data_IF_959760996706
#
_entry.id   IF_959760996706
#
_cell.length_a   1.000
_cell.length_b   1.000
_cell.length_c   1.000
_cell.angle_alpha   90.00
_cell.angle_beta   90.00
_cell.angle_gamma   90.00
#
_symmetry.space_group_name_H-M   'P 1'
#
loop_
_entity.id
_entity.type
_entity.pdbx_description
1 polymer ?
#
# COMPACT_ATOMS: atom_id res chain seq x y z
N UNK A 1 -21.26 20.27 -3.71
CA UNK A 1 -21.54 19.26 -2.04
C UNK A 1 -20.44 19.15 -1.48
N UNK A 2 -19.30 19.27 -1.96
CA UNK A 2 -17.97 19.30 -1.10
C UNK A 2 -17.81 20.13 -0.32
N UNK A 3 -18.29 21.61 -0.93
CA UNK A 3 -17.65 22.93 -0.18
C UNK A 3 -19.02 23.43 0.81
N UNK A 4 -20.01 23.00 1.09
CA UNK A 4 -21.57 22.94 1.65
C UNK A 4 -20.95 23.10 3.20
N UNK A 5 -20.38 21.60 3.66
CA UNK A 5 -19.84 21.76 5.12
C UNK A 5 -19.13 22.95 5.99
N UNK A 6 -17.72 23.21 4.78
CA UNK A 6 -17.20 24.00 4.99
C UNK A 6 -17.61 26.06 5.11
N UNK A 7 -18.75 26.38 4.30
CA UNK A 7 -19.30 27.15 4.11
C UNK A 7 -19.88 27.96 5.55
N UNK A 8 -19.77 27.21 6.48
CA UNK A 8 -20.52 27.37 7.60
C UNK A 8 -19.04 28.43 8.39
N UNK A 9 -17.96 28.04 7.96
CA UNK A 9 -16.80 28.42 9.06
C UNK A 9 -15.92 29.28 8.41
N UNK A 10 -16.42 29.97 6.96
CA UNK A 10 -15.42 30.97 5.69
C UNK A 10 -14.42 30.23 5.51
N UNK A 11 -14.26 28.79 5.41
CA UNK A 11 -12.86 28.27 5.28
C UNK A 11 -13.41 27.69 3.81
N UNK A 12 -12.26 27.01 3.27
CA UNK A 12 -12.43 26.52 1.59
C UNK A 12 -11.65 25.52 1.50
N UNK A 13 -12.34 23.93 1.31
CA UNK A 13 -11.65 22.72 1.78
C UNK A 13 -10.45 22.34 0.91
N UNK A 14 -9.23 22.13 1.57
CA UNK A 14 -8.05 22.00 1.06
C UNK A 14 -8.32 21.03 0.07
N UNK A 15 -8.00 20.75 -0.92
CA UNK A 15 -7.71 19.10 -2.00
C UNK A 15 -6.30 18.91 -2.09
N UNK A 16 -6.26 17.82 -1.06
CA UNK A 16 -4.81 17.21 -1.19
C UNK A 16 -4.92 15.58 -1.91
N UNK A 17 -4.04 16.11 -2.74
CA UNK A 17 -4.02 14.88 -3.75
C UNK A 17 -2.37 13.90 -3.59
N UNK A 18 -2.28 12.76 -3.06
CA UNK A 18 -1.25 12.27 -2.90
C UNK A 18 -2.05 10.63 -4.03
N UNK A 19 -0.70 10.70 -4.63
CA UNK A 19 -0.77 9.57 -6.18
C UNK A 19 1.20 8.87 -5.61
N UNK A 20 1.14 7.49 -6.38
CA UNK A 20 2.08 6.92 -6.45
C UNK A 20 2.32 7.35 -7.92
N UNK A 21 4.07 7.37 -8.49
CA UNK A 21 4.61 7.57 -10.12
C UNK A 21 4.86 6.15 -10.93
N UNK A 22 4.00 4.81 -10.68
CA UNK A 22 4.67 3.68 -11.35
C UNK A 22 4.81 3.71 -12.52
N UNK A 23 4.08 4.58 -13.15
CA UNK A 23 3.48 4.45 -14.91
C UNK A 23 4.25 5.65 -15.68
N UNK A 24 5.32 6.63 -14.81
CA UNK A 24 5.86 7.81 -14.92
C UNK A 24 4.72 8.95 -15.55
N UNK A 25 3.65 8.77 -15.11
CA UNK A 25 2.09 9.31 -15.51
C UNK A 25 1.85 10.60 -14.48
N UNK A 26 2.35 9.94 -13.26
CA UNK A 26 1.72 10.96 -11.96
C UNK A 26 1.82 12.22 -11.97
N UNK A 27 3.10 12.67 -12.08
CA UNK A 27 4.19 14.08 -12.02
C UNK A 27 3.22 14.78 -13.27
N UNK A 28 2.60 14.37 -14.13
CA UNK A 28 2.12 14.99 -15.72
C UNK A 28 0.93 14.97 -15.30
N UNK A 29 -0.11 14.39 -14.65
CA UNK A 29 -1.02 14.47 -14.40
C UNK A 29 -1.32 15.34 -13.37
N UNK A 30 -0.96 15.88 -11.97
CA UNK A 30 -0.69 16.31 -11.06
C UNK A 30 -0.26 17.98 -11.75
N UNK A 31 0.68 18.01 -12.88
CA UNK A 31 0.71 19.32 -13.13
C UNK A 31 0.18 19.64 -13.95
N UNK A 32 -0.72 18.68 -14.93
CA UNK A 32 -2.02 19.46 -15.53
C UNK A 32 -3.09 20.01 -14.42
N UNK A 33 -3.52 19.28 -13.12
CA UNK A 33 -4.03 19.67 -12.24
C UNK A 33 -3.65 21.07 -11.88
N UNK A 34 -2.42 21.05 -11.27
CA UNK A 34 -1.86 22.78 -11.01
C UNK A 34 -2.51 23.53 -11.91
N UNK A 35 -2.13 23.73 -13.47
CA UNK A 35 -2.48 24.66 -14.33
C UNK A 35 -4.20 24.46 -14.50
N UNK A 36 -4.93 23.76 -14.16
CA UNK A 36 -6.42 23.70 -13.77
C UNK A 36 -6.71 24.53 -13.20
N UNK A 37 -6.26 24.17 -11.55
CA UNK A 37 -6.39 24.73 -10.46
C UNK A 37 -6.30 26.52 -10.38
N UNK A 38 -4.87 26.78 -11.28
CA UNK A 38 -4.47 28.32 -11.50
C UNK A 38 -5.22 28.84 -12.20
N UNK A 39 -5.74 28.00 -13.63
CA UNK A 39 -6.62 28.83 -14.38
C UNK A 39 -8.12 28.92 -13.72
N UNK A 40 -8.51 28.43 -12.86
CA UNK A 40 -9.95 28.42 -11.95
C UNK A 40 -9.64 29.62 -10.90
N UNK A 41 -8.76 30.14 -10.60
CA UNK A 41 -8.74 30.77 -9.09
C UNK A 41 -8.56 30.22 -7.91
N UNK A 42 -8.23 28.79 -7.84
CA UNK A 42 -8.46 27.90 -6.96
C UNK A 42 -7.15 27.48 -6.09
N UNK A 43 -6.80 28.46 -5.42
CA UNK A 43 -5.37 28.16 -4.10
C UNK A 43 -5.46 27.23 -3.06
N UNK A 44 -6.62 25.81 -3.41
CA UNK A 44 -6.57 25.13 -2.05
C UNK A 44 -6.05 23.51 -2.74
N UNK A 45 -5.36 23.92 -3.88
CA UNK A 45 -4.92 22.33 -4.61
C UNK A 45 -3.51 21.74 -4.05
N UNK A 46 -3.59 20.83 -3.28
CA UNK A 46 -2.19 20.01 -3.21
C UNK A 46 -1.99 18.92 -3.73
N UNK A 47 -0.58 18.97 -4.12
CA UNK A 47 -0.30 17.78 -4.68
C UNK A 47 1.44 17.09 -4.28
N UNK A 48 1.43 16.08 -3.76
CA UNK A 48 2.48 15.77 -3.35
C UNK A 48 3.53 15.46 -4.01
N UNK A 49 4.95 15.40 -3.97
CA UNK A 49 6.04 15.61 -5.16
C UNK A 49 7.30 15.54 -4.45
N UNK A 50 8.11 14.10 -4.78
CA UNK A 50 9.34 13.88 -4.02
C UNK A 50 10.28 14.64 -5.44
N UNK A 51 11.86 14.14 -5.13
CA UNK A 51 13.07 14.34 -5.87
C UNK A 51 12.76 13.29 -6.81
N UNK A 52 12.85 13.79 -8.18
CA UNK A 52 12.66 12.90 -9.40
C UNK A 52 13.73 11.34 -9.23
N UNK A 53 14.04 11.01 -9.05
CA UNK A 53 14.79 9.59 -8.62
C UNK A 53 14.12 8.76 -8.00
N UNK A 54 13.06 8.97 -6.95
CA UNK A 54 12.53 8.24 -6.14
C UNK A 54 12.25 7.11 -6.24
N UNK A 55 11.51 7.00 -7.80
CA UNK A 55 10.79 6.28 -8.70
C UNK A 55 9.23 5.77 -8.40
N UNK A 56 9.03 5.92 -7.34
CA UNK A 56 7.58 5.47 -6.24
C UNK A 56 6.40 7.08 -6.50
N UNK A 57 6.99 8.43 -6.25
CA UNK A 57 6.32 9.33 -5.95
C UNK A 57 6.97 10.71 -7.43
N UNK A 58 5.28 11.08 -7.15
CA UNK A 58 5.59 12.22 -8.38
C UNK A 58 6.93 13.01 -8.20
N UNK A 59 7.69 13.40 -9.87
CA UNK A 59 8.95 13.76 -9.76
C UNK A 59 8.17 15.54 -9.51
N UNK A 60 9.13 16.01 -8.14
CA UNK A 60 8.71 17.31 -8.19
C UNK A 60 9.04 18.89 -9.08
N UNK A 61 10.50 18.13 -9.75
CA UNK A 61 10.43 18.89 -10.97
C UNK A 61 9.57 18.79 -11.85
N UNK A 62 8.89 17.94 -12.72
CA UNK A 62 7.39 18.24 -13.13
C UNK A 62 6.55 18.95 -12.77
N UNK A 63 6.00 18.79 -11.35
CA UNK A 63 5.32 19.28 -10.79
C UNK A 63 4.93 20.62 -10.72
N UNK A 64 6.41 21.58 -10.06
CA UNK A 64 7.00 22.22 -10.13
C UNK A 64 7.07 23.25 -11.69
N UNK A 65 7.30 22.97 -12.37
CA UNK A 65 7.41 23.24 -14.07
C UNK A 65 5.71 23.90 -13.92
N UNK A 66 4.72 23.59 -13.47
CA UNK A 66 3.29 23.60 -13.64
C UNK A 66 3.06 25.31 -12.94
N UNK A 67 4.25 25.64 -11.68
CA UNK A 67 3.89 26.27 -10.80
C UNK A 67 4.83 27.74 -11.27
N UNK A 68 4.17 28.89 -11.13
CA UNK A 68 4.94 30.37 -11.12
C UNK A 68 5.78 30.54 -9.92
N UNK A 69 6.95 29.77 -10.05
CA UNK A 69 7.81 29.98 -8.92
C UNK A 69 8.52 31.05 -8.98
N UNK A 70 8.88 32.10 -7.44
CA UNK A 70 9.91 33.25 -7.34
C UNK A 70 11.52 32.68 -7.81
N UNK A 71 12.00 33.68 -7.90
CA UNK A 71 13.99 32.95 -8.03
C UNK A 71 14.25 32.32 -6.88
N UNK A 72 13.79 32.97 -5.85
CA UNK A 72 14.03 32.56 -4.40
C UNK A 72 13.53 31.04 -4.44
N UNK A 73 12.49 30.35 -4.86
CA UNK A 73 11.51 29.49 -4.38
C UNK A 73 11.89 28.41 -5.58
N UNK A 74 12.40 28.73 -6.61
CA UNK A 74 13.41 27.86 -7.52
C UNK A 74 14.93 27.50 -6.92
N UNK A 75 15.87 28.53 -7.10
CA UNK A 75 17.01 28.17 -6.16
C UNK A 75 16.59 27.09 -4.98
N UNK A 76 15.67 27.34 -4.16
CA UNK A 76 15.41 26.47 -2.90
C UNK A 76 15.24 25.27 -3.48
N UNK A 77 14.30 24.87 -4.30
CA UNK A 77 13.94 23.44 -4.92
C UNK A 77 15.20 22.88 -5.94
N UNK A 78 15.98 23.56 -6.29
CA UNK A 78 17.30 22.79 -6.70
C UNK A 78 18.29 22.54 -5.72
N UNK A 79 18.35 23.34 -4.64
CA UNK A 79 19.43 23.09 -3.77
C UNK A 79 18.42 21.82 -2.50
N UNK A 80 17.22 21.42 -2.74
CA UNK A 80 16.99 20.93 -2.39
C UNK A 80 16.98 18.89 -2.96
N UNK A 81 16.67 19.45 -4.06
CA UNK A 81 17.44 18.29 -5.06
C UNK A 81 18.80 17.72 -4.92
N UNK A 82 20.03 18.60 -4.97
CA UNK A 82 20.93 18.39 -4.90
C UNK A 82 21.38 17.84 -3.89
N UNK A 83 20.48 18.24 -2.74
CA UNK A 83 20.68 17.45 -1.60
C UNK A 83 19.82 16.08 -1.42
N UNK A 84 18.85 16.02 -1.64
CA UNK A 84 18.21 14.29 -1.82
C UNK A 84 19.30 13.68 -2.47
N UNK A 85 19.47 13.92 -3.70
CA UNK A 85 20.75 13.76 -4.74
C UNK A 85 22.18 12.55 -3.67
N UNK A 86 22.45 13.31 -2.77
CA UNK A 86 23.48 13.11 -1.89
C UNK A 86 23.18 11.92 -1.14
N UNK A 87 21.88 12.48 -0.61
CA UNK A 87 21.32 11.32 0.17
C UNK A 87 21.13 10.00 -0.07
N UNK A 88 20.50 9.68 -1.33
CA UNK A 88 19.75 8.84 -2.47
C UNK A 88 21.28 7.97 -2.90
N UNK A 89 22.90 8.76 -2.70
CA UNK A 89 24.30 8.48 -3.51
C UNK A 89 24.74 7.48 -1.99
N UNK A 90 24.30 7.94 -1.01
CA UNK A 90 24.23 7.36 0.79
C UNK A 90 23.32 5.88 0.57
N UNK A 91 22.42 5.88 0.39
CA UNK A 91 21.19 5.29 0.99
C UNK A 91 20.94 4.16 -0.35
N UNK A 92 22.05 4.30 -1.90
CA UNK A 92 21.81 3.15 -2.49
C UNK A 92 21.69 1.72 -2.76
N UNK A 93 22.42 1.51 -1.54
CA UNK A 93 22.80 0.06 -0.83
C UNK A 93 21.38 -0.81 -0.42
N UNK A 94 20.36 -0.08 -0.61
CA UNK A 94 18.83 -0.40 -0.23
C UNK A 94 18.23 -0.26 -1.13
N UNK A 95 18.39 0.40 -2.37
CA UNK A 95 17.75 0.79 -3.54
C UNK A 95 17.10 -0.77 -3.98
N UNK A 96 15.68 -0.42 -4.36
CA UNK A 96 14.67 -2.03 -4.60
C UNK A 96 14.97 -1.22 -6.15
N UNK A 97 15.30 -0.73 -7.00
CA UNK A 97 14.43 -0.42 -8.28
C UNK A 97 15.13 -1.30 -9.15
N UNK A 98 15.71 -2.12 -9.36
CA UNK A 98 15.74 -3.21 -10.22
C UNK A 98 14.88 -4.03 -9.80
N UNK A 99 14.17 -4.28 -8.99
CA UNK A 99 12.22 -4.64 -8.76
C UNK A 99 11.21 -4.46 -9.65
N UNK A 100 11.03 -5.08 -10.52
CA UNK A 100 10.16 -4.85 -11.76
C UNK A 100 8.63 -5.29 -11.18
N UNK A 101 8.61 -6.45 -9.92
CA UNK A 101 7.70 -7.13 -9.16
C UNK A 101 6.11 -6.68 -9.61
N UNK A 102 6.01 -5.75 -9.41
CA UNK A 102 4.35 -5.00 -9.25
C UNK A 102 4.24 -4.21 -10.87
N UNK A 103 3.28 -5.22 -11.01
CA UNK A 103 2.93 -4.62 -13.29
C UNK A 103 2.48 -3.49 -12.07
N UNK A 104 2.81 -2.35 -13.57
CA UNK A 104 2.28 -1.19 -14.06
C UNK A 104 0.49 -1.09 -13.99
N UNK A 105 0.14 -1.81 -14.37
CA UNK A 105 -1.45 -2.36 -14.10
C UNK A 105 -1.62 -2.73 -12.70
N UNK A 106 -0.99 -2.68 -11.83
CA UNK A 106 -1.58 -3.34 -10.33
C UNK A 106 -2.30 -2.41 -9.70
N UNK A 107 -3.28 -3.26 -8.68
CA UNK A 107 -3.53 -2.20 -7.72
C UNK A 107 -2.85 -2.23 -6.53
N UNK A 108 -1.88 -2.83 -6.19
CA UNK A 108 -1.04 -3.40 -4.78
C UNK A 108 0.03 -1.65 -5.03
N UNK A 109 -0.54 -1.53 -3.46
CA UNK A 109 0.34 -0.30 -2.89
C UNK A 109 1.77 -0.42 -3.32
N UNK A 110 2.35 0.48 -3.80
CA UNK A 110 3.63 0.87 -4.10
C UNK A 110 4.86 0.88 -3.06
N UNK A 111 4.41 0.51 -1.90
CA UNK A 111 5.89 0.21 -0.82
C UNK A 111 5.60 -0.91 -0.60
N UNK A 112 4.46 -1.91 -1.12
CA UNK A 112 4.73 -3.50 -0.59
C UNK A 112 5.71 -4.45 -1.65
N UNK A 113 6.45 -3.89 -2.34
CA UNK A 113 7.39 -4.38 -3.39
C UNK A 113 8.87 -5.06 -2.73
N UNK A 114 9.40 -4.48 -2.39
CA UNK A 114 10.38 -4.92 -1.08
C UNK A 114 10.15 -5.89 -0.68
N UNK A 115 8.93 -5.79 0.55
CA UNK A 115 8.83 -6.78 1.28
C UNK A 115 8.13 -7.90 0.59
N UNK A 116 7.52 -8.15 -0.50
CA UNK A 116 6.94 -9.25 -1.16
C UNK A 116 8.31 -9.63 -1.81
N UNK A 117 9.13 -9.12 -2.21
CA UNK A 117 10.57 -9.83 -3.09
C UNK A 117 11.06 -10.71 -1.86
N UNK A 118 11.60 -10.01 -0.58
CA UNK A 118 12.04 -10.23 0.10
C UNK A 118 11.69 -11.84 0.55
N UNK A 119 10.15 -11.84 0.99
CA UNK A 119 9.17 -13.32 1.50
C UNK A 119 9.16 -14.07 -0.03
N UNK A 120 9.59 -13.41 -1.19
CA UNK A 120 9.84 -14.57 -2.75
C UNK A 120 10.74 -15.28 -2.05
N UNK A 121 11.78 -14.48 -2.02
CA UNK A 121 13.41 -14.99 -1.62
C UNK A 121 13.15 -16.10 -0.23
N UNK A 122 12.56 -15.70 0.47
CA UNK A 122 12.60 -16.28 2.16
C UNK A 122 11.62 -17.67 1.84
N UNK A 123 10.98 -17.99 1.33
CA UNK A 123 9.66 -18.68 0.54
C UNK A 123 10.08 -19.59 -0.93
N UNK A 124 11.76 -19.50 -1.64
CA UNK A 124 11.63 -19.92 -2.72
C UNK A 124 10.36 -20.19 -3.81
N UNK A 125 10.07 -18.90 -3.83
CA UNK A 125 8.53 -18.47 -4.57
C UNK A 125 9.03 -18.00 -5.88
N UNK A 126 8.75 -17.87 -6.83
CA UNK A 126 8.73 -17.31 -8.18
C UNK A 126 8.10 -15.91 -7.65
N UNK A 127 8.52 -14.72 -7.66
CA UNK A 127 7.94 -13.40 -7.32
C UNK A 127 6.43 -13.16 -7.90
N UNK A 128 6.32 -13.39 -9.37
CA UNK A 128 5.36 -13.25 -10.13
C UNK A 128 3.62 -14.17 -9.76
N UNK A 129 4.01 -15.46 -8.85
CA UNK A 129 2.96 -16.10 -8.19
C UNK A 129 2.67 -15.25 -6.91
N UNK A 130 3.23 -14.23 -6.53
CA UNK A 130 2.69 -13.75 -5.21
C UNK A 130 1.91 -12.34 -5.44
N UNK A 131 1.24 -12.38 -6.95
CA UNK A 131 0.04 -11.23 -7.65
C UNK A 131 -0.32 -12.03 -7.28
N UNK A 132 -0.54 -13.30 -8.41
CA UNK A 132 -1.54 -13.84 -8.52
C UNK A 132 -2.01 -14.58 -6.72
N UNK A 133 -1.27 -14.80 -6.28
CA UNK A 133 -1.96 -15.42 -5.18
C UNK A 133 -2.29 -14.36 -4.01
N UNK A 134 -2.22 -13.43 -4.02
CA UNK A 134 -2.68 -11.75 -3.51
C UNK A 134 -4.19 -11.75 -4.23
N UNK A 135 -4.64 -12.06 -5.52
CA UNK A 135 -5.69 -11.85 -6.07
C UNK A 135 -6.68 -12.89 -5.67
N UNK A 136 -5.78 -14.24 -5.81
CA UNK A 136 -7.08 -15.49 -5.36
C UNK A 136 -7.66 -15.13 -3.83
N UNK A 137 -6.42 -14.55 -2.76
CA UNK A 137 -7.07 -14.24 -1.49
C UNK A 137 -7.96 -12.95 -0.99
N UNK A 138 -7.66 -12.15 -2.19
CA UNK A 138 -8.45 -11.06 -2.48
C UNK A 138 -10.19 -11.59 -3.10
N UNK A 139 -10.23 -12.59 -3.86
CA UNK A 139 -11.70 -13.15 -3.93
C UNK A 139 -12.28 -14.10 -2.95
N UNK A 140 -11.57 -14.50 -2.31
CA UNK A 140 -11.82 -15.30 -0.87
C UNK A 140 -12.49 -14.29 0.11
N UNK A 141 -11.57 -13.43 0.46
CA UNK A 141 -11.34 -12.81 1.98
C UNK A 141 -10.85 -11.19 1.10
N UNK A 142 -12.54 -10.62 0.92
CA UNK A 142 -12.28 -9.20 -0.01
C UNK A 142 -12.14 -8.59 0.59
N UNK A 143 -10.57 -8.07 1.72
CA UNK A 143 -10.42 -7.23 2.11
C UNK A 143 -10.45 -5.62 1.72
N UNK A 144 -10.57 -4.94 2.49
CA UNK A 144 -10.82 -3.40 1.37
C UNK A 144 -9.24 -2.63 0.86
N UNK A 145 -9.49 -1.78 -0.12
CA UNK A 145 -8.09 -1.26 -0.86
C UNK A 145 -6.87 -2.27 -0.25
N UNK A 146 -5.96 -2.43 -1.36
CA UNK A 146 -4.94 -2.93 -0.97
C UNK A 146 -3.62 -1.72 -0.26
N UNK A 147 -3.96 -1.24 0.93
CA UNK A 147 -2.79 -0.18 1.93
C UNK A 147 -3.09 -0.63 3.23
N UNK A 148 -2.00 -0.41 3.56
CA UNK A 148 -1.67 -1.10 4.56
C UNK A 148 -3.28 -0.73 5.66
N UNK A 149 -3.54 -1.54 6.80
CA UNK A 149 -2.84 -3.08 6.61
C UNK A 149 -2.98 -3.85 6.42
N UNK A 150 -4.01 -3.57 5.25
CA UNK A 150 -4.84 -4.82 4.33
C UNK A 150 -4.54 -5.41 3.21
N UNK A 151 -3.06 -4.61 2.71
CA UNK A 151 -1.61 -4.95 1.74
C UNK A 151 -1.44 -6.17 2.21
N UNK A 152 -1.20 -5.95 3.62
CA UNK A 152 -0.06 -6.90 4.21
C UNK A 152 -1.08 -8.31 4.66
N UNK A 153 -2.20 -7.82 5.07
CA UNK A 153 -3.38 -8.89 5.20
C UNK A 153 -3.45 -9.92 3.68
N UNK A 154 -3.62 -9.01 2.63
CA UNK A 154 -3.71 -9.85 1.25
C UNK A 154 -2.54 -10.85 0.98
N UNK A 155 -1.32 -10.28 1.15
CA UNK A 155 0.06 -10.47 1.01
C UNK A 155 -0.09 -12.50 1.85
N UNK A 156 -0.52 -11.99 3.34
CA UNK A 156 -0.26 -13.14 3.58
C UNK A 156 -1.31 -14.35 3.70
N UNK A 157 -2.31 -14.12 3.48
CA UNK A 157 -3.24 -14.91 3.22
C UNK A 157 -3.19 -15.56 1.55
N UNK A 158 -2.20 -14.72 0.42
CA UNK A 158 -2.48 -15.04 -0.54
C UNK A 158 -1.03 -16.30 -0.45
N UNK A 159 -0.25 -16.21 0.03
CA UNK A 159 1.38 -16.43 0.58
C UNK A 159 0.96 -18.02 1.60
N UNK A 160 0.02 -17.85 2.19
CA UNK A 160 -0.85 -19.27 3.14
C UNK A 160 -1.40 -20.24 1.87
N UNK A 161 -2.39 -19.78 0.89
CA UNK A 161 -3.00 -20.56 0.05
C UNK A 161 -1.66 -20.86 -1.35
N UNK A 162 -0.74 -20.28 -1.48
CA UNK A 162 0.19 -20.59 -2.60
C UNK A 162 1.04 -21.76 -2.03
N UNK A 163 1.64 -21.74 -0.94
CA UNK A 163 2.20 -22.76 0.08
C UNK A 163 1.43 -23.79 0.35
N UNK A 164 0.39 -23.98 1.15
CA UNK A 164 -0.48 -25.02 1.37
C UNK A 164 -0.64 -26.16 0.17
N UNK A 165 -0.02 -26.96 0.08
CA UNK A 165 -0.18 -28.21 -0.84
C UNK A 165 -1.36 -28.84 -1.21
N UNK A 166 -2.52 -29.02 -0.11
CA UNK A 166 -3.36 -29.63 -0.15
C UNK A 166 -4.74 -28.48 -1.00
N UNK A 167 -3.99 -27.38 -1.26
CA UNK A 167 -5.32 -26.90 -2.00
C UNK A 167 -4.77 -26.79 -3.30
N UNK A 168 -5.41 -27.78 -4.42
CA UNK A 168 -5.35 -27.66 -6.00
C UNK A 168 -6.94 -27.87 -6.56
N UNK A 169 -6.88 -26.61 -7.49
CA UNK A 169 -6.15 -26.21 -8.26
C UNK A 169 -5.87 -24.83 -6.82
N UNK A 170 -5.47 -23.69 -7.12
CA UNK A 170 -4.65 -22.76 -7.11
C UNK A 170 -6.14 -21.87 -7.08
N UNK A 171 -7.07 -22.03 -6.70
CA UNK A 171 -8.60 -21.30 -7.29
C UNK A 171 -9.35 -20.36 -5.94
N UNK A 172 -10.38 -19.41 -6.09
CA UNK A 172 -11.09 -19.54 -4.95
C UNK A 172 -12.08 -19.93 -4.81
N UNK A 173 -12.52 -21.31 -5.49
CA UNK A 173 -13.54 -21.99 -5.09
C UNK A 173 -12.51 -23.01 -4.63
N UNK A 174 -11.69 -23.41 -5.21
CA UNK A 174 -10.74 -24.28 -3.91
C UNK A 174 -10.54 -23.91 -2.60
N UNK A 175 -10.29 -23.19 -2.40
CA UNK A 175 -9.81 -22.10 -1.04
C UNK A 175 -11.29 -22.13 -0.28
N UNK A 176 -12.08 -21.44 -0.56
CA UNK A 176 -13.40 -21.77 -0.26
C UNK A 176 -13.86 -23.15 0.32
N UNK A 177 -13.59 -23.90 -0.35
CA UNK A 177 -14.28 -25.43 -0.21
C UNK A 177 -12.89 -26.18 0.58
N UNK A 178 -11.88 -25.49 0.92
CA UNK A 178 -10.83 -26.55 1.62
C UNK A 178 -10.91 -25.79 3.07
N UNK A 179 -11.48 -24.49 3.07
CA UNK A 179 -11.88 -24.04 4.39
C UNK A 179 -13.24 -24.20 4.81
N UNK A 180 -14.18 -24.58 4.33
CA UNK A 180 -15.43 -25.72 4.64
C UNK A 180 -15.39 -26.45 5.13
N UNK A 181 -14.03 -27.06 5.28
CA UNK A 181 -14.05 -28.39 5.20
C UNK A 181 -12.90 -28.64 6.76
N UNK A 182 -12.95 -27.72 6.99
CA UNK A 182 -12.00 -27.56 8.52
C UNK A 182 -10.64 -27.28 8.10
N UNK A 183 -9.87 -26.67 6.93
CA UNK A 183 -8.61 -26.58 6.40
C UNK A 183 -8.41 -25.41 6.75
N UNK A 184 -7.20 -25.29 7.54
CA UNK A 184 -6.54 -24.07 8.24
C UNK A 184 -5.21 -23.12 6.72
N UNK A 185 -5.14 -22.12 7.23
CA UNK A 185 -4.42 -21.18 6.81
C UNK A 185 -3.10 -20.33 7.46
N UNK A 186 -1.99 -20.39 7.26
CA UNK A 186 -0.91 -20.19 8.05
C UNK A 186 -0.64 -18.71 7.91
N UNK A 187 -0.92 -17.84 8.38
CA UNK A 187 -1.37 -16.57 8.33
C UNK A 187 -0.75 -16.11 9.22
N UNK A 188 -0.64 -16.49 10.69
CA UNK A 188 0.42 -15.48 11.42
C UNK A 188 -1.48 -14.90 12.52
N UNK A 189 -0.82 -14.55 13.83
CA UNK A 189 -1.67 -13.87 14.57
C UNK A 189 -2.21 -12.66 14.44
N UNK A 190 -1.58 -11.79 14.32
CA UNK A 190 -2.42 -10.13 13.43
C UNK A 190 -3.12 -10.53 12.03
N UNK A 191 -3.20 -11.35 11.42
CA UNK A 191 -4.11 -11.48 10.34
C UNK A 191 -5.49 -12.22 11.08
N UNK A 192 -5.34 -12.77 11.75
CA UNK A 192 -6.22 -13.69 12.64
C UNK A 192 -6.97 -12.89 13.60
N UNK A 193 -6.49 -11.55 13.98
CA UNK A 193 -7.12 -10.85 14.97
C UNK A 193 -7.71 -9.54 13.74
N UNK A 194 -7.10 -9.27 13.14
CA UNK A 194 -7.31 -8.50 11.92
C UNK A 194 -8.93 -9.14 11.06
N UNK A 195 -8.68 -10.14 10.69
CA UNK A 195 -9.56 -11.03 10.05
C UNK A 195 -11.46 -11.01 11.53
N UNK A 196 -10.64 -11.07 12.40
CA UNK A 196 -12.04 -11.08 13.77
C UNK A 196 -12.22 -9.75 14.02
N UNK A 197 -11.90 -8.81 13.85
CA UNK A 197 -12.44 -7.04 14.05
C UNK A 197 -12.95 -6.85 12.61
N UNK A 198 -12.68 -7.06 11.64
CA UNK A 198 -12.88 -6.86 10.44
C UNK A 198 -13.59 -5.59 9.81
N UNK A 199 -12.51 -4.20 10.12
CA UNK A 199 -12.53 -3.58 10.20
C UNK A 199 -12.73 -2.64 8.80
N UNK A 200 -13.39 -3.03 7.93
CA UNK A 200 -12.94 -2.57 6.50
C UNK A 200 -14.80 -2.29 5.88
N UNK A 201 -14.87 -1.44 4.74
CA UNK A 201 -15.76 -1.27 4.00
C UNK A 201 -16.81 -2.14 3.72
N UNK A 202 -16.52 -3.22 3.76
CA UNK A 202 -16.95 -4.60 2.67
C UNK A 202 -17.54 -5.97 3.40
N UNK A 203 -18.77 -6.40 3.34
CA UNK A 203 -19.56 -6.96 3.74
C UNK A 203 -18.63 -8.48 4.49
N UNK A 204 -18.32 -8.63 5.42
CA UNK A 204 -17.23 -10.57 5.52
C UNK A 204 -18.30 -11.17 5.21
N UNK A 205 -17.52 -12.19 4.45
CA UNK A 205 -17.75 -13.03 3.92
C UNK A 205 -18.28 -14.62 4.67
N UNK A 206 -18.96 -15.28 4.58
CA UNK A 206 -18.71 -16.86 5.40
C UNK A 206 -17.70 -17.38 6.04
N UNK A 207 -16.24 -17.40 4.95
CA UNK A 207 -15.36 -17.76 4.69
C UNK A 207 -14.40 -17.43 5.73
N UNK A 208 -14.27 -16.42 5.76
CA UNK A 208 -13.73 -15.66 6.92
C UNK A 208 -14.04 -16.14 8.10
N UNK A 209 -15.37 -16.46 8.48
CA UNK A 209 -15.93 -16.76 10.00
C UNK A 209 -15.51 -18.67 10.19
N UNK A 210 -15.44 -19.30 9.10
CA UNK A 210 -14.97 -20.47 9.06
C UNK A 210 -13.78 -20.61 9.00
N UNK A 211 -12.56 -19.65 8.77
CA UNK A 211 -11.31 -19.73 8.70
C UNK A 211 -10.99 -19.80 10.09
N UNK A 212 -11.69 -18.69 11.08
CA UNK A 212 -11.61 -17.71 12.57
C UNK A 212 -12.18 -19.59 12.97
N UNK A 213 -12.79 -19.91 13.00
CA UNK A 213 -13.18 -21.54 13.33
C UNK A 213 -12.38 -22.34 13.66
N UNK A 214 -11.73 -22.75 12.62
CA UNK A 214 -10.69 -23.67 12.24
C UNK A 214 -9.55 -23.51 12.80
N UNK A 215 -9.19 -21.89 12.98
CA UNK A 215 -7.90 -21.63 13.90
C UNK A 215 -8.45 -20.68 15.00
N UNK A 216 -8.90 -21.61 15.99
CA UNK A 216 -9.76 -21.23 17.38
C UNK A 216 -8.74 -20.76 18.25
N UNK A 217 -7.75 -21.95 18.28
CA UNK A 217 -7.05 -21.83 19.21
C UNK A 217 -5.70 -20.59 18.83
N UNK A 218 -5.32 -20.66 17.58
CA UNK A 218 -4.22 -19.92 17.12
C UNK A 218 -4.76 -18.37 17.41
N UNK A 219 -6.36 -18.08 16.82
CA UNK A 219 -6.77 -16.65 17.15
C UNK A 219 -6.77 -16.56 19.02
N UNK A 220 -7.14 -17.35 19.75
CA UNK A 220 -7.08 -17.01 21.35
C UNK A 220 -5.81 -16.81 21.72
N UNK A 221 -4.84 -17.31 21.25
CA UNK A 221 -3.26 -17.11 21.00
C UNK A 221 -2.96 -15.94 21.08
N UNK A 222 -3.40 -15.67 19.91
CA UNK A 222 -2.96 -13.90 19.06
C UNK A 222 -4.06 -12.90 19.47
N UNK A 223 -5.02 -13.50 20.47
CA UNK A 223 -5.57 -12.20 21.58
C UNK A 223 -5.18 -12.14 22.43
N UNK A 224 -4.52 -13.11 23.15
CA UNK A 224 -4.10 -13.07 24.72
C UNK A 224 -2.39 -12.29 24.37
N UNK A 225 -2.04 -12.36 23.87
CA UNK A 225 -0.22 -11.89 23.07
C UNK A 225 -0.63 -10.31 23.20
N UNK A 226 -0.52 -9.57 24.65
CA UNK A 226 -0.14 -8.38 24.91
C UNK A 226 0.37 -7.91 24.02
N UNK A 227 0.07 -6.88 23.16
CA UNK A 227 0.94 -6.21 21.98
C UNK A 227 1.82 -5.35 22.48
N UNK A 228 2.89 -6.00 22.41
CA UNK A 228 3.91 -5.05 22.98
C UNK A 228 4.41 -4.18 21.62
N UNK A 229 3.67 -2.87 22.22
CA UNK A 229 4.37 -1.80 21.76
C UNK A 229 6.10 -2.00 22.23
N UNK A 230 6.96 -1.38 20.44
CA UNK A 230 8.25 -1.47 20.67
C UNK A 230 8.31 0.10 21.66
N UNK A 231 8.88 -0.22 23.19
CA UNK A 231 8.96 0.49 23.88
C UNK A 231 10.35 0.65 23.31
N UNK A 232 10.77 2.16 22.81
CA UNK A 232 11.97 2.46 22.59
C UNK A 232 12.38 2.34 24.07
N UNK A 233 13.45 1.29 24.16
CA UNK A 233 14.42 1.59 25.14
C UNK A 233 15.54 2.14 24.70
N UNK A 234 15.00 3.37 26.04
CA UNK A 234 15.65 4.55 25.82
C UNK A 234 17.31 4.35 26.13
N UNK A 235 18.18 4.67 25.10
CA UNK A 235 19.22 5.54 25.15
C UNK A 235 19.73 6.43 23.47
N UNK A 236 19.45 7.53 24.23
CA UNK A 236 19.76 8.27 22.96
C UNK A 236 21.47 8.78 23.75
#
# INVERSE_FOLDING_TARGET
>A
AMRAPFAASGNEPIVYVHNHDFDGRGAHIGAALFRRAQAAGFPYLVVDGAYRKNGTHNDNTVLAAALTLSPVQRDALAEYNHNQQRIEELLCRFDSRTSQMTPWDSSWAGGTEGSDLRIAKEYAIDARKVNAAKEVATAVFPLERAVTPFSEYKLRLGLAILLEPLIEPKTAAAVKAWVAAGGKLKVGGPVLVGLKRWETLVAKPPEVDMLLANMAAELEAALAEEAAMVVADGVW
#
